data_IF_279705623461
#
_entry.id   IF_279705623461
#
_cell.length_a   1.000
_cell.length_b   1.000
_cell.length_c   1.000
_cell.angle_alpha   90.00
_cell.angle_beta   90.00
_cell.angle_gamma   90.00
#
_symmetry.space_group_name_H-M   'P 1'
#
loop_
_entity.id
_entity.type
_entity.pdbx_description
1 polymer ?
#
# COMPACT_ATOMS: atom_id res chain seq x y z
N UNK A 1 9.61 8.06 9.01
CA UNK A 1 8.40 7.61 8.60
C UNK A 1 8.51 7.42 6.85
N UNK A 2 8.13 5.89 6.40
CA UNK A 2 7.78 6.11 5.21
C UNK A 2 7.03 6.61 4.36
N UNK A 3 7.24 6.67 2.99
CA UNK A 3 6.55 7.18 2.36
C UNK A 3 6.06 6.56 0.74
N UNK A 4 5.18 6.50 0.71
CA UNK A 4 4.35 5.48 -0.24
C UNK A 4 3.57 5.89 -1.19
N UNK A 5 3.47 6.13 -2.28
CA UNK A 5 2.49 6.31 -3.04
C UNK A 5 2.07 5.26 -3.89
N UNK A 6 0.83 4.96 -3.61
CA UNK A 6 -0.20 3.89 -4.72
C UNK A 6 -1.24 4.28 -5.67
N UNK A 7 -1.09 4.32 -6.62
CA UNK A 7 -1.57 4.67 -8.05
C UNK A 7 -2.29 3.03 -8.45
N UNK A 8 -3.22 3.24 -8.07
CA UNK A 8 -4.47 2.08 -8.39
C UNK A 8 -5.96 2.45 -9.71
N UNK A 9 -5.47 1.66 -10.65
CA UNK A 9 -6.70 1.46 -11.46
C UNK A 9 -7.02 0.21 -11.65
N UNK A 10 -8.38 0.16 -11.15
CA UNK A 10 -9.15 -1.27 -11.21
C UNK A 10 -9.91 -1.58 -12.29
N UNK A 11 -9.74 -0.70 -13.68
CA UNK A 11 -9.87 -0.96 -15.13
C UNK A 11 -9.10 -1.48 -15.25
N UNK A 12 -8.09 -1.08 -15.44
CA UNK A 12 -6.67 -1.64 -16.25
C UNK A 12 -6.14 -2.91 -15.34
N UNK A 13 -6.46 -3.18 -13.99
CA UNK A 13 -5.86 -3.57 -13.06
C UNK A 13 -4.58 -3.61 -13.04
N UNK A 14 -3.95 -2.33 -12.99
CA UNK A 14 -2.89 -1.66 -12.95
C UNK A 14 -2.40 -1.05 -11.64
N UNK A 15 -1.45 -1.39 -10.64
CA UNK A 15 -1.06 -0.67 -10.00
C UNK A 15 0.43 -0.51 -9.87
N UNK A 16 0.29 1.07 -9.49
CA UNK A 16 1.58 2.17 -9.40
C UNK A 16 2.38 2.11 -7.92
N UNK A 17 3.23 1.85 -7.38
CA UNK A 17 3.84 1.78 -6.34
C UNK A 17 4.92 2.30 -6.56
N UNK A 18 5.51 3.87 -5.64
CA UNK A 18 6.60 4.23 -5.19
C UNK A 18 6.51 4.79 -3.90
N UNK A 19 7.95 4.33 -3.69
CA UNK A 19 8.55 4.27 -1.98
C UNK A 19 9.65 5.68 -2.25
N UNK A 20 9.17 6.16 -0.98
CA UNK A 20 9.96 7.70 -1.09
C UNK A 20 10.24 8.23 -2.31
N UNK A 21 9.37 8.18 -3.55
CA UNK A 21 9.21 8.58 -4.62
C UNK A 21 10.31 7.76 -5.54
N UNK A 22 10.95 6.50 -5.13
CA UNK A 22 11.49 5.82 -5.51
C UNK A 22 10.56 4.53 -6.67
N UNK A 23 10.60 4.07 -7.91
CA UNK A 23 10.51 2.72 -7.74
C UNK A 23 10.79 1.54 -6.70
N UNK A 24 9.99 0.54 -6.34
CA UNK A 24 10.75 -0.57 -5.34
C UNK A 24 11.50 -1.32 -6.25
N UNK A 25 12.62 -1.41 -6.04
CA UNK A 25 13.58 -2.59 -7.11
C UNK A 25 12.59 -3.82 -7.66
N UNK A 26 13.41 -4.15 -8.53
CA UNK A 26 12.71 -5.15 -9.19
C UNK A 26 13.42 -6.08 -8.20
N UNK A 27 12.25 -6.93 -8.10
CA UNK A 27 12.33 -7.97 -6.96
C UNK A 27 11.67 -8.18 -5.26
N UNK A 28 11.14 -6.65 -5.27
CA UNK A 28 10.45 -6.12 -4.50
C UNK A 28 9.02 -6.68 -4.11
N UNK A 29 8.23 -7.56 -3.24
CA UNK A 29 7.03 -7.87 -3.72
C UNK A 29 5.61 -7.30 -3.95
N UNK A 30 5.76 -6.18 -3.79
CA UNK A 30 4.98 -5.29 -4.24
C UNK A 30 4.71 -4.93 -5.61
N UNK A 31 5.79 -5.78 -6.24
CA UNK A 31 5.90 -5.80 -8.00
C UNK A 31 4.84 -6.72 -8.30
N UNK A 32 4.58 -7.44 -7.87
CA UNK A 32 3.94 -8.47 -8.08
C UNK A 32 2.54 -8.56 -7.87
N UNK A 33 2.10 -7.17 -7.03
CA UNK A 33 0.74 -6.63 -6.56
C UNK A 33 0.60 -5.29 -8.16
N UNK A 34 1.31 -5.36 -8.90
CA UNK A 34 1.30 -3.96 -10.01
C UNK A 34 0.22 -4.84 -11.18
N UNK A 35 0.01 -6.33 -11.04
CA UNK A 35 -1.24 -6.99 -12.25
C UNK A 35 -1.85 -7.61 -11.34
N UNK A 36 -1.97 -7.52 -9.86
CA UNK A 36 -2.96 -7.52 -9.02
C UNK A 36 -4.04 -6.84 -8.78
N UNK A 37 -5.65 -7.55 -8.47
CA UNK A 37 -6.73 -6.82 -7.63
C UNK A 37 -6.36 -6.52 -6.66
N UNK A 38 -6.58 -5.15 -5.99
CA UNK A 38 -5.99 -4.45 -4.79
C UNK A 38 -6.69 -5.39 -3.54
N UNK A 39 -7.85 -5.80 -3.62
CA UNK A 39 -8.47 -6.51 -2.70
C UNK A 39 -8.33 -8.19 -2.43
N UNK A 40 -7.12 -8.44 -3.17
CA UNK A 40 -6.27 -9.90 -3.12
C UNK A 40 -5.00 -9.60 -2.13
N UNK A 41 -4.53 -8.22 -2.21
CA UNK A 41 -2.90 -7.74 -1.47
C UNK A 41 -3.04 -7.02 -0.58
N UNK A 42 -4.54 -6.33 -0.61
CA UNK A 42 -4.54 -5.33 0.54
C UNK A 42 -4.33 -5.60 1.88
N UNK A 43 -5.31 -6.42 2.92
CA UNK A 43 -5.39 -7.26 3.58
C UNK A 43 -3.86 -7.25 4.15
N UNK A 44 -2.69 -7.47 3.08
CA UNK A 44 -1.63 -8.00 3.97
C UNK A 44 -0.41 -6.89 3.50
N UNK A 45 -1.32 -5.73 2.74
CA UNK A 45 0.41 -4.90 2.14
C UNK A 45 0.55 -4.73 3.48
N UNK A 46 -0.10 -3.66 4.45
CA UNK A 46 1.15 -3.42 5.84
C UNK A 46 1.87 -3.95 6.38
N UNK A 47 1.38 -5.53 6.42
CA UNK A 47 2.35 -6.23 7.34
C UNK A 47 3.53 -6.48 6.39
N UNK A 48 3.32 -6.71 4.94
CA UNK A 48 4.12 -6.96 3.80
C UNK A 48 5.08 -5.67 3.78
N UNK A 49 4.55 -3.95 3.83
CA UNK A 49 5.36 -2.84 4.36
C UNK A 49 6.33 -3.02 5.35
N UNK A 50 5.74 -3.15 6.61
CA UNK A 50 6.29 -3.56 8.20
C UNK A 50 7.80 -4.46 7.37
N UNK A 51 8.05 -5.68 7.25
CA UNK A 51 8.31 -6.81 6.67
C UNK A 51 9.74 -5.98 6.16
N UNK A 52 9.05 -5.45 4.83
CA UNK A 52 10.07 -4.72 3.45
C UNK A 52 11.39 -3.70 4.61
N UNK A 53 10.62 -2.63 5.42
CA UNK A 53 11.21 -1.85 6.13
C UNK A 53 11.84 -2.42 7.43
N UNK A 54 12.25 -3.52 7.58
CA UNK A 54 12.85 -4.06 8.73
C UNK A 54 11.96 -4.35 10.16
N UNK A 55 10.63 -3.75 10.23
CA UNK A 55 9.98 -3.78 11.30
C UNK A 55 9.29 -2.33 11.54
N UNK A 56 9.62 -1.71 10.43
CA UNK A 56 9.20 -0.51 11.00
C UNK A 56 7.83 -0.50 10.34
N UNK A 57 6.94 0.70 11.32
CA UNK A 57 5.17 0.65 11.68
C UNK A 57 4.85 1.89 11.09
N UNK A 58 5.84 2.79 10.65
CA UNK A 58 5.49 4.15 10.32
C UNK A 58 5.14 4.22 8.88
N UNK A 59 4.05 4.29 8.42
CA UNK A 59 3.94 4.44 6.79
C UNK A 59 3.41 6.07 6.42
N UNK A 60 3.41 6.31 5.47
CA UNK A 60 2.30 7.67 5.35
C UNK A 60 2.55 7.00 3.39
N UNK A 61 0.67 6.50 3.19
CA UNK A 61 0.29 6.55 2.01
C UNK A 61 -0.37 7.09 1.58
N UNK A 62 -0.10 7.75 0.38
CA UNK A 62 -0.61 8.62 -0.51
C UNK A 62 -1.58 7.52 -1.59
N UNK A 63 -2.97 7.61 -1.71
CA UNK A 63 -3.38 6.62 -2.70
C UNK A 63 -4.32 7.37 -3.74
N UNK A 64 -4.09 7.27 -4.59
CA UNK A 64 -4.56 7.70 -5.86
C UNK A 64 -5.78 6.36 -6.55
N UNK A 65 -6.80 6.38 -6.91
CA UNK A 65 -7.85 5.80 -7.73
C UNK A 65 -9.21 5.44 -7.63
N UNK A 66 -10.43 5.29 -7.88
CA UNK A 66 -10.93 4.85 -7.27
C UNK A 66 -11.74 5.04 -5.61
N UNK A 67 -12.85 5.63 -6.15
CA UNK A 67 -13.37 5.80 -4.01
C UNK A 67 -13.75 4.34 -3.63
N UNK A 68 -13.87 3.60 -3.91
CA UNK A 68 -14.17 1.85 -3.07
C UNK A 68 -12.88 1.32 -3.03
N UNK A 69 -11.95 1.60 -3.95
CA UNK A 69 -10.61 1.17 -3.73
C UNK A 69 -9.76 1.62 -2.44
N UNK A 70 -9.96 2.76 -2.33
CA UNK A 70 -9.62 3.57 -1.25
C UNK A 70 -10.22 3.55 0.55
N UNK A 71 -11.44 3.25 0.34
CA UNK A 71 -12.54 2.76 1.09
C UNK A 71 -11.76 1.26 1.75
N UNK A 72 -11.34 0.01 1.30
CA UNK A 72 -10.74 -1.04 1.20
C UNK A 72 -9.52 -0.72 1.53
N UNK A 73 -8.64 0.15 1.43
CA UNK A 73 -7.07 0.53 1.42
C UNK A 73 -7.01 1.27 3.24
N UNK A 74 -8.15 2.43 3.49
CA UNK A 74 -8.70 2.55 4.18
C UNK A 74 -9.18 1.98 5.87
N UNK A 75 -10.01 1.15 5.18
CA UNK A 75 -9.95 -0.26 6.05
C UNK A 75 -8.92 -1.16 6.49
N UNK A 76 -7.83 -1.52 5.62
CA UNK A 76 -6.78 -2.24 6.07
C UNK A 76 -5.84 -1.22 6.86
N UNK A 77 -5.29 0.08 6.28
CA UNK A 77 -5.15 0.89 6.90
C UNK A 77 -5.69 1.32 8.80
N UNK A 78 -6.77 1.34 9.02
CA UNK A 78 -7.35 0.96 10.06
C UNK A 78 -7.08 -0.55 10.43
N UNK A 79 -7.18 -1.51 10.25
CA UNK A 79 -6.83 -2.80 10.74
C UNK A 79 -5.43 -2.80 11.57
N UNK A 80 -4.72 -2.18 10.37
CA UNK A 80 -3.10 -2.15 10.68
C UNK A 80 -2.66 -1.18 11.83
N UNK A 81 -3.34 0.31 12.26
CA UNK A 81 -3.46 0.90 13.15
C UNK A 81 -4.06 0.83 14.49
N UNK A 82 -5.36 -0.29 14.38
CA UNK A 82 -5.40 -1.10 16.01
C UNK A 82 -4.81 -2.39 15.89
N UNK A 83 -3.42 -3.23 15.26
CA UNK A 83 -2.11 -3.90 15.51
C UNK A 83 -1.18 -2.71 16.31
N UNK A 84 -1.33 -1.16 16.50
CA UNK A 84 -0.12 -1.11 16.45
C UNK A 84 0.28 0.12 15.78
N UNK A 85 0.28 -0.10 14.56
CA UNK A 85 1.16 0.00 13.45
C UNK A 85 0.76 2.17 13.70
N UNK A 86 1.59 2.95 12.83
CA UNK A 86 1.47 4.37 12.74
C UNK A 86 0.85 4.43 11.18
N UNK A 87 0.07 4.33 10.55
CA UNK A 87 -0.42 4.23 9.01
C UNK A 87 -0.86 5.44 9.23
N UNK A 88 -0.28 6.81 8.40
CA UNK A 88 -1.14 8.32 7.55
C UNK A 88 -1.36 7.65 6.47
N UNK A 89 -2.92 8.32 6.29
CA UNK A 89 -3.38 7.50 4.40
C UNK A 89 -4.26 8.89 4.44
N UNK A 90 -3.84 9.26 2.83
CA UNK A 90 -4.14 10.16 1.96
C UNK A 90 -4.36 9.85 0.60
N UNK A 91 -5.91 11.11 0.24
CA UNK A 91 -6.43 10.42 -1.29
C UNK A 91 -5.48 11.73 -2.44
#
# INVERSE_FOLDING_TARGET
MNYIDITHNPFTVETTFLINGEVPAEGCKLSSYRESRLQTWIERLFDELSQLFNGDDRFKVSFKGVESDYLDVAEAAQAARNRGMLVELDW
#
